data_IF_115710910197
#
_entry.id   IF_115710910197
#
_cell.length_a   1.000
_cell.length_b   1.000
_cell.length_c   1.000
_cell.angle_alpha   90.00
_cell.angle_beta   90.00
_cell.angle_gamma   90.00
#
_symmetry.space_group_name_H-M   'P 1'
#
loop_
_entity.id
_entity.type
_entity.pdbx_description
1 polymer ?
#
# COMPACT_ATOMS: atom_id res chain seq x y z
N UNK A 1 9.30 4.72 -0.57
CA UNK A 1 7.78 5.19 -0.49
C UNK A 1 7.24 6.31 0.74
N UNK A 2 8.09 6.51 1.54
CA UNK A 2 7.44 7.37 2.27
C UNK A 2 7.87 8.93 1.63
N UNK A 3 8.64 9.51 0.79
CA UNK A 3 8.67 10.58 0.26
C UNK A 3 7.74 10.60 -0.54
N UNK A 4 7.38 9.59 -2.18
CA UNK A 4 5.94 9.65 -2.48
C UNK A 4 4.57 9.68 -1.46
N UNK A 5 4.36 9.17 -0.19
CA UNK A 5 3.41 9.16 0.54
C UNK A 5 3.05 11.15 0.96
N UNK A 6 4.70 11.37 1.52
CA UNK A 6 4.12 12.83 1.61
C UNK A 6 3.98 13.72 0.44
N UNK A 7 4.77 13.50 -0.77
CA UNK A 7 4.35 14.42 -1.79
C UNK A 7 3.11 14.08 -2.12
N UNK A 8 1.77 12.98 -2.13
CA UNK A 8 0.75 13.10 -2.41
C UNK A 8 -0.30 13.36 -1.04
N UNK A 9 0.55 13.26 -0.01
CA UNK A 9 -0.49 13.64 1.03
C UNK A 9 -0.11 15.58 0.80
N UNK A 10 1.26 16.56 0.43
CA UNK A 10 1.18 17.81 -0.18
C UNK A 10 0.71 18.38 -1.44
N UNK A 11 0.03 16.95 -2.13
CA UNK A 11 -0.91 17.32 -3.11
C UNK A 11 -0.19 17.67 -4.21
N UNK A 12 1.61 17.31 -4.21
CA UNK A 12 2.66 17.43 -5.56
C UNK A 12 2.77 16.83 -5.90
N UNK A 13 2.11 15.25 -5.71
CA UNK A 13 1.87 14.09 -6.73
C UNK A 13 0.19 14.00 -6.46
N UNK A 14 -0.03 13.42 -7.67
CA UNK A 14 -1.75 13.14 -7.64
C UNK A 14 -1.70 11.54 -7.62
N UNK A 15 -3.02 10.59 -7.58
CA UNK A 15 -3.15 9.27 -7.18
C UNK A 15 -2.57 8.38 -8.62
N UNK A 16 -2.74 8.96 -9.96
CA UNK A 16 -1.90 8.32 -11.41
C UNK A 16 -0.49 8.15 -10.58
N UNK A 17 0.32 9.25 -10.69
CA UNK A 17 1.80 9.49 -10.37
C UNK A 17 2.42 8.76 -9.06
N UNK A 18 1.60 8.79 -8.16
CA UNK A 18 1.89 8.02 -7.03
C UNK A 18 1.59 6.03 -7.46
N UNK A 19 0.53 6.04 -8.18
CA UNK A 19 0.71 5.07 -8.54
C UNK A 19 1.66 4.23 -9.50
N UNK A 20 2.47 5.06 -10.40
CA UNK A 20 3.22 4.98 -11.43
C UNK A 20 4.65 4.67 -10.76
N UNK A 21 4.75 5.63 -9.71
CA UNK A 21 5.87 5.66 -8.94
C UNK A 21 5.93 4.08 -8.01
N UNK A 22 4.79 3.87 -7.92
CA UNK A 22 4.73 2.54 -6.77
C UNK A 22 5.08 1.16 -7.74
N UNK A 23 4.25 1.10 -8.64
CA UNK A 23 4.80 0.10 -10.05
C UNK A 23 5.96 0.01 -10.39
N UNK A 24 6.46 1.12 -10.50
CA UNK A 24 8.10 0.87 -10.52
C UNK A 24 9.13 1.04 -9.43
N UNK A 25 8.86 1.14 -8.48
CA UNK A 25 9.77 0.94 -7.19
C UNK A 25 8.92 -1.00 -6.68
N UNK A 26 8.22 -1.76 -7.06
CA UNK A 26 7.37 -3.40 -6.83
C UNK A 26 7.74 -3.82 -8.03
N UNK A 27 8.36 -3.27 -8.75
CA UNK A 27 8.62 -3.82 -10.28
C UNK A 27 9.44 -5.52 -9.96
N UNK A 28 9.01 -6.56 -10.60
CA UNK A 28 10.03 -8.08 -10.69
C UNK A 28 11.01 -7.49 -10.94
N UNK A 29 11.74 -6.63 -11.33
CA UNK A 29 13.43 -6.15 -10.98
C UNK A 29 13.86 -5.58 -9.75
N UNK A 30 12.95 -5.50 -9.11
CA UNK A 30 13.37 -4.54 -7.88
C UNK A 30 14.18 -5.93 -7.03
N UNK A 31 15.05 -5.25 -6.21
CA UNK A 31 15.76 -6.65 -4.75
C UNK A 31 14.41 -6.31 -4.24
N UNK A 32 13.64 -7.76 -3.61
CA UNK A 32 12.48 -7.96 -2.24
C UNK A 32 12.77 -6.81 -1.31
N UNK A 33 14.32 -6.59 -0.26
CA UNK A 33 14.27 -5.96 0.08
C UNK A 33 14.14 -4.61 0.08
N UNK A 34 14.42 -3.85 -1.18
CA UNK A 34 14.38 -2.68 -1.53
C UNK A 34 12.87 -1.84 -1.58
N UNK A 35 11.63 -3.32 -2.48
CA UNK A 35 10.33 -3.29 -2.30
C UNK A 35 9.86 -3.48 -1.00
N UNK A 36 10.46 -3.67 0.18
CA UNK A 36 10.03 -3.84 1.43
C UNK A 36 10.11 -2.55 1.81
N UNK A 37 11.14 -1.93 2.05
CA UNK A 37 11.98 -0.88 2.74
C UNK A 37 10.42 0.40 1.89
N UNK A 38 10.37 0.31 0.73
CA UNK A 38 9.63 1.32 -0.50
C UNK A 38 8.17 1.09 0.40
N UNK A 39 7.29 -0.45 0.38
CA UNK A 39 6.16 -0.01 0.58
C UNK A 39 6.12 0.01 2.06
N UNK A 40 6.90 -0.47 3.11
CA UNK A 40 6.46 0.20 4.50
C UNK A 40 6.52 1.39 4.50
N UNK A 41 7.31 2.32 4.06
CA UNK A 41 7.83 3.81 3.83
C UNK A 41 6.29 4.38 3.20
N UNK A 42 5.60 3.34 2.46
CA UNK A 42 4.52 4.40 1.73
C UNK A 42 3.10 4.10 3.08
N UNK A 43 3.10 2.83 3.48
CA UNK A 43 2.06 2.57 4.17
C UNK A 43 2.63 3.21 5.41
N UNK A 44 3.60 3.77 6.49
CA UNK A 44 3.37 4.05 7.36
C UNK A 44 3.66 3.13 8.54
N UNK A 45 4.60 1.75 8.20
CA UNK A 45 4.77 0.79 8.70
C UNK A 45 5.76 0.66 10.30
N UNK A 46 6.64 1.54 10.46
CA UNK A 46 6.72 2.19 11.24
C UNK A 46 6.67 3.04 12.19
N UNK A 47 5.76 3.76 11.80
CA UNK A 47 5.54 5.56 12.52
C UNK A 47 4.08 5.29 12.93
N UNK A 48 2.87 4.84 11.86
CA UNK A 48 1.66 4.64 12.62
C UNK A 48 1.21 3.60 12.19
N UNK A 49 1.39 1.94 12.84
CA UNK A 49 1.01 1.01 12.90
C UNK A 49 -0.40 0.69 11.88
N UNK A 50 -0.46 0.90 10.73
CA UNK A 50 -1.33 1.03 9.73
C UNK A 50 -2.84 1.52 9.73
N UNK A 51 -2.64 2.73 10.80
CA UNK A 51 -3.76 3.21 10.76
C UNK A 51 -4.11 4.61 9.75
N UNK A 52 -3.05 4.94 8.83
CA UNK A 52 -2.84 5.99 8.04
C UNK A 52 -4.00 5.19 6.87
N UNK A 53 -3.30 3.63 6.45
CA UNK A 53 -4.52 2.86 5.78
C UNK A 53 -6.11 2.94 6.30
N UNK A 54 -6.30 2.68 7.58
CA UNK A 54 -7.60 2.45 7.92
C UNK A 54 -8.00 3.80 7.71
N UNK A 55 -7.67 5.05 7.62
CA UNK A 55 -7.91 6.58 7.43
C UNK A 55 -8.14 7.54 6.41
N UNK A 56 -7.47 6.63 5.56
CA UNK A 56 -7.42 7.24 3.82
C UNK A 56 -7.90 6.33 3.16
N UNK A 57 -8.57 6.39 2.35
CA UNK A 57 -9.42 5.73 1.74
C UNK A 57 -8.17 5.33 0.04
N UNK A 58 -7.95 6.45 -0.09
CA UNK A 58 -7.14 6.94 -1.13
C UNK A 58 -6.04 5.98 -1.20
N UNK A 59 -5.29 5.72 -0.18
CA UNK A 59 -4.07 5.18 -0.09
C UNK A 59 -4.39 3.72 -0.11
N UNK A 60 -5.36 3.21 0.80
CA UNK A 60 -5.60 1.97 0.50
C UNK A 60 -6.14 1.46 -0.79
N UNK A 61 -6.96 2.59 -1.79
CA UNK A 61 -7.24 2.25 -3.07
C UNK A 61 -5.97 2.10 -4.04
N UNK A 62 -4.68 2.91 -3.49
CA UNK A 62 -3.57 2.30 -4.51
C UNK A 62 -3.17 1.69 -4.22
N UNK A 63 -2.83 0.98 -2.68
CA UNK A 63 -2.03 -0.13 -2.25
C UNK A 63 -2.86 -1.59 -3.00
N UNK A 64 -4.24 -1.35 -2.98
CA UNK A 64 -5.29 -2.16 -3.17
C UNK A 64 -5.13 -2.58 -4.96
N UNK A 65 -5.65 -1.64 -5.94
CA UNK A 65 -5.13 -1.16 -7.02
C UNK A 65 -3.42 -1.60 -7.52
N UNK A 66 -2.72 -1.23 -6.89
CA UNK A 66 -1.49 -2.28 -7.48
C UNK A 66 -1.69 -3.62 -7.00
N UNK A 67 -1.86 -3.79 -5.56
CA UNK A 67 -1.76 -5.58 -5.41
C UNK A 67 -2.54 -6.14 -6.20
N UNK A 68 -3.63 -6.05 -6.79
CA UNK A 68 -4.56 -6.32 -7.81
C UNK A 68 -4.16 -6.36 -9.22
N UNK A 69 -3.18 -5.73 -9.69
CA UNK A 69 -2.41 -5.18 -11.07
C UNK A 69 -1.28 -6.35 -11.18
N UNK A 70 -0.54 -6.87 -9.55
CA UNK A 70 0.77 -7.81 -10.09
C UNK A 70 0.04 -9.34 -10.69
N UNK A 71 1.06 -9.16 -11.41
CA UNK A 71 0.86 -10.46 -12.39
C UNK A 71 0.91 -11.70 -11.50
N UNK A 72 0.36 -12.96 -11.58
CA UNK A 72 0.20 -13.86 -10.87
C UNK A 72 1.98 -14.43 -10.72
N UNK A 73 2.61 -14.39 -11.76
CA UNK A 73 4.02 -14.98 -11.59
C UNK A 73 4.74 -14.26 -10.66
N UNK A 74 4.59 -13.00 -10.51
CA UNK A 74 5.47 -12.34 -9.49
C UNK A 74 4.46 -12.13 -8.13
N UNK A 75 3.30 -12.21 -7.69
CA UNK A 75 2.19 -11.94 -6.72
C UNK A 75 2.39 -13.14 -5.46
N UNK A 76 3.63 -14.03 -5.95
CA UNK A 76 4.49 -14.76 -4.61
C UNK A 76 5.40 -14.35 -3.90
N UNK A 77 6.07 -13.57 -5.05
CA UNK A 77 7.56 -12.82 -4.54
C UNK A 77 7.17 -11.63 -3.80
N UNK A 78 6.35 -11.15 -4.30
CA UNK A 78 5.64 -9.74 -2.98
C UNK A 78 4.90 -9.99 -1.66
N UNK A 79 4.35 -10.87 -2.02
CA UNK A 79 3.20 -11.73 -0.70
C UNK A 79 4.09 -11.92 0.36
N UNK A 80 5.19 -12.60 0.91
CA UNK A 80 6.13 -12.84 2.10
C UNK A 80 6.47 -11.35 2.67
N UNK A 81 6.52 -10.29 1.79
CA UNK A 81 6.93 -8.75 2.17
C UNK A 81 5.66 -8.54 2.46
N UNK A 82 4.18 -8.20 1.78
CA UNK A 82 3.36 -7.67 2.71
C UNK A 82 2.85 -8.56 3.81
N UNK A 83 3.17 -9.64 3.93
CA UNK A 83 2.67 -10.27 5.42
C UNK A 83 3.57 -9.82 6.64
N UNK A 84 4.68 -9.58 6.14
CA UNK A 84 5.82 -9.39 7.38
C UNK A 84 5.55 -7.50 7.84
N UNK A 85 5.38 -6.85 6.21
CA UNK A 85 4.49 -5.41 6.69
C UNK A 85 3.12 -4.93 7.41
N UNK A 86 2.05 -6.39 7.35
CA UNK A 86 1.02 -6.24 7.59
C UNK A 86 1.30 -6.73 9.25
N UNK A 87 1.83 -7.67 9.06
CA UNK A 87 1.83 -8.53 10.55
C UNK A 87 2.67 -7.51 11.82
N UNK A 88 3.18 -6.65 11.07
CA UNK A 88 3.55 -5.11 12.48
C UNK A 88 2.77 -4.97 12.67
N UNK A 89 1.28 -4.83 11.82
CA UNK A 89 -0.01 -3.89 12.51
C UNK A 89 -0.68 -4.69 13.88
N UNK A 90 -1.36 -3.58 14.32
CA UNK A 90 -2.01 -4.59 15.83
C UNK A 90 -2.94 -4.97 15.33
N UNK A 91 -3.41 -5.85 15.91
CA UNK A 91 -4.87 -6.87 15.62
C UNK A 91 -5.77 -6.29 15.27
N UNK A 92 -6.02 -5.19 15.25
CA UNK A 92 -7.76 -4.26 15.53
C UNK A 92 -7.77 -3.51 14.29
N UNK A 93 -6.41 -3.46 13.88
CA UNK A 93 -5.77 -2.37 12.80
C UNK A 93 -6.11 -3.37 11.22
N UNK A 94 -5.38 -4.73 11.41
CA UNK A 94 -5.36 -5.76 10.39
C UNK A 94 -6.74 -5.68 10.47
N UNK A 95 -7.93 -6.20 11.45
CA UNK A 95 -9.13 -6.39 11.40
C UNK A 95 -10.03 -5.18 10.94
N UNK A 96 -9.95 -4.24 11.14
CA UNK A 96 -10.35 -3.24 10.40
C UNK A 96 -9.80 -2.78 9.08
N UNK A 97 -8.56 -2.84 8.55
CA UNK A 97 -8.65 -3.28 7.30
C UNK A 97 -9.16 -4.22 6.30
N UNK A 98 -8.78 -5.55 7.44
CA UNK A 98 -9.97 -6.68 6.49
C UNK A 98 -10.99 -6.19 6.01
N UNK A 99 -12.02 -5.55 7.05
CA UNK A 99 -13.41 -5.03 6.69
C UNK A 99 -13.37 -4.21 5.49
N UNK A 100 -12.39 -3.24 5.66
CA UNK A 100 -12.68 -2.04 4.28
C UNK A 100 -12.53 -2.73 3.13
N UNK A 101 -11.27 -3.86 3.10
CA UNK A 101 -10.77 -4.53 1.82
C UNK A 101 -12.54 -5.35 1.14
N UNK A 102 -12.96 -5.83 2.46
CA UNK A 102 -14.36 -6.60 1.39
C UNK A 102 -15.15 -5.65 1.45
N UNK A 103 -15.16 -4.88 1.76
CA UNK A 103 -16.22 -3.36 1.84
C UNK A 103 -16.16 -3.22 -0.35
N UNK A 104 -14.92 -3.11 -0.59
CA UNK A 104 -14.50 -2.92 -1.67
C UNK A 104 -14.35 -1.40 -1.39
N UNK A 105 -14.00 -0.95 -2.16
CA UNK A 105 -14.01 0.49 -2.42
C UNK A 105 -15.65 1.17 -2.67
N UNK A 106 -15.95 2.14 -1.85
CA UNK A 106 -17.04 1.94 -1.63
C UNK A 106 -17.43 2.89 -3.07
N UNK A 107 -18.69 2.19 -3.61
CA UNK A 107 -19.50 3.06 -4.88
C UNK A 107 -19.98 3.93 -4.61
N UNK A 108 -19.30 5.32 -5.24
CA UNK A 108 -19.16 6.47 -4.50
C UNK A 108 -20.50 7.02 -3.69
N UNK A 109 -20.11 7.45 -3.36
CA UNK A 109 -21.17 8.51 -2.63
C UNK A 109 -20.94 9.82 -3.27
N UNK A 110 -22.35 10.07 -4.86
CA UNK A 110 -22.20 11.22 -5.24
C UNK A 110 -22.21 12.83 -4.76
#
# INVERSE_FOLDING_TARGET
GRAVRLLLDDGRLDEGEAARLMGLALSPGTPPAAGAAWIEGFVGGESGGGLLLVHDARLLALVDGWLTGVPDAAFTDVLPLLRRTFAAYEPAVRRTLGELVRRGPAAGRG
#
